data_IF_557214756714
#
_entry.id   IF_557214756714
#
_cell.length_a   1.000
_cell.length_b   1.000
_cell.length_c   1.000
_cell.angle_alpha   90.00
_cell.angle_beta   90.00
_cell.angle_gamma   90.00
#
_symmetry.space_group_name_H-M   'P 1'
#
loop_
_entity.id
_entity.type
_entity.pdbx_description
1 polymer ?
#
# COMPACT_ATOMS: atom_id res chain seq x y z
N UNK A 1 -51.12 16.53 24.61
CA UNK A 1 -49.71 16.62 24.54
C UNK A 1 -49.14 15.82 25.16
N UNK A 2 -49.10 14.75 25.97
CA UNK A 2 -48.19 13.84 27.08
C UNK A 2 -47.35 12.65 25.82
N UNK A 3 -48.32 12.17 25.04
CA UNK A 3 -47.54 10.88 23.95
C UNK A 3 -46.97 11.53 23.04
N UNK A 4 -46.78 12.85 22.79
CA UNK A 4 -46.06 13.27 21.65
C UNK A 4 -44.33 13.48 22.21
N UNK A 5 -44.40 14.23 23.46
CA UNK A 5 -43.09 14.12 24.22
C UNK A 5 -42.52 13.10 24.40
N UNK A 6 -43.36 12.12 24.64
CA UNK A 6 -42.33 10.58 25.40
C UNK A 6 -41.86 9.82 24.02
N UNK A 7 -42.65 10.12 22.46
CA UNK A 7 -41.70 9.91 21.12
C UNK A 7 -40.13 10.80 21.13
N UNK A 8 -40.51 11.72 20.97
CA UNK A 8 -39.31 12.57 20.92
C UNK A 8 -38.25 12.74 21.89
N UNK A 9 -38.70 12.11 23.20
CA UNK A 9 -37.73 11.82 24.29
C UNK A 9 -36.66 10.62 23.80
N UNK A 10 -37.98 9.31 23.95
CA UNK A 10 -36.76 8.11 23.25
C UNK A 10 -36.32 8.21 22.05
N UNK A 11 -36.60 9.27 20.86
CA UNK A 11 -35.47 9.14 19.49
C UNK A 11 -34.38 10.11 20.02
N UNK A 12 -34.35 10.87 21.11
CA UNK A 12 -33.41 11.90 21.62
C UNK A 12 -32.03 10.95 22.44
N UNK A 13 -32.76 9.80 23.43
CA UNK A 13 -32.15 8.75 23.54
C UNK A 13 -31.43 7.81 23.19
N UNK A 14 -32.48 7.35 21.66
CA UNK A 14 -32.00 6.74 20.71
C UNK A 14 -30.95 7.08 19.70
N UNK A 15 -30.38 8.75 19.68
CA UNK A 15 -29.70 8.97 18.66
C UNK A 15 -28.59 9.43 19.89
N UNK A 16 -28.38 9.15 20.90
CA UNK A 16 -27.30 9.32 21.94
C UNK A 16 -26.78 8.20 22.26
N UNK A 17 -27.46 7.21 22.15
CA UNK A 17 -26.82 5.54 22.52
C UNK A 17 -26.09 5.48 21.15
N UNK A 18 -26.54 5.36 19.87
CA UNK A 18 -25.93 5.05 18.60
C UNK A 18 -24.82 6.19 18.38
N UNK A 19 -24.49 7.13 18.84
CA UNK A 19 -23.05 8.15 19.39
C UNK A 19 -22.10 7.66 19.79
N UNK A 20 -22.37 6.84 21.06
CA UNK A 20 -21.30 6.08 21.76
C UNK A 20 -21.01 4.91 22.00
N UNK A 21 -21.29 3.90 20.72
CA UNK A 21 -20.96 2.49 20.05
C UNK A 21 -19.42 2.87 19.84
N UNK A 22 -18.38 2.41 20.46
CA UNK A 22 -17.13 2.78 20.23
C UNK A 22 -17.22 1.67 18.76
N UNK A 23 -16.43 2.01 17.67
CA UNK A 23 -16.27 1.33 16.67
C UNK A 23 -14.87 0.31 17.12
N UNK A 24 -15.47 -0.97 16.91
CA UNK A 24 -14.73 -2.26 17.35
C UNK A 24 -13.88 -1.94 15.80
N UNK A 25 -12.92 -1.09 15.59
CA UNK A 25 -11.85 -1.33 14.35
C UNK A 25 -11.07 -2.29 14.73
N UNK A 26 -11.58 -3.70 13.67
CA UNK A 26 -10.84 -4.91 13.73
C UNK A 26 -9.13 -4.14 13.27
N UNK A 27 -8.12 -4.42 14.48
CA UNK A 27 -6.85 -4.23 14.02
C UNK A 27 -6.72 -5.36 12.53
N UNK A 28 -6.78 -4.22 11.49
CA UNK A 28 -6.09 -4.73 10.05
C UNK A 28 -4.28 -5.17 10.20
N UNK A 29 -4.92 -6.92 10.77
CA UNK A 29 -3.16 -7.54 10.56
C UNK A 29 -3.26 -7.76 9.66
N UNK A 30 -1.89 -6.93 8.66
CA UNK A 30 -2.01 -6.88 7.37
C UNK A 30 0.04 -7.85 7.29
N UNK A 31 0.25 -8.80 6.85
CA UNK A 31 1.33 -9.63 6.70
C UNK A 31 2.55 -8.96 6.16
N UNK A 32 3.33 -8.68 6.59
CA UNK A 32 4.46 -7.58 6.08
C UNK A 32 5.19 -8.77 5.05
N UNK A 33 5.17 -7.98 3.27
CA UNK A 33 5.07 -8.77 2.52
C UNK A 33 4.30 -9.32 1.92
N UNK A 34 2.51 -9.76 2.03
CA UNK A 34 1.90 -10.16 1.39
C UNK A 34 0.81 -9.01 0.61
N UNK A 35 1.74 -8.44 -0.76
CA UNK A 35 1.05 -7.69 -1.25
C UNK A 35 -0.17 -8.35 -2.17
N UNK A 36 -0.57 -8.70 -2.04
CA UNK A 36 -1.79 -9.11 -2.48
C UNK A 36 -2.71 -9.80 -1.62
N UNK A 37 -2.57 -10.04 -0.67
CA UNK A 37 -3.42 -10.13 0.70
C UNK A 37 -3.87 -11.61 0.73
N UNK A 38 -3.19 -12.40 0.16
CA UNK A 38 -3.40 -14.26 0.46
C UNK A 38 -3.31 -14.89 1.49
N UNK A 39 -2.62 -13.75 2.29
CA UNK A 39 -1.70 -14.39 3.94
C UNK A 39 -0.57 -15.18 3.70
N UNK A 40 0.07 -15.46 2.43
CA UNK A 40 1.78 -15.73 2.57
C UNK A 40 2.52 -14.79 1.62
N UNK A 41 3.49 -14.53 2.12
CA UNK A 41 4.58 -13.79 1.53
C UNK A 41 5.62 -14.73 0.20
N UNK A 42 4.82 -14.70 -1.13
CA UNK A 42 5.36 -15.68 -1.98
C UNK A 42 6.04 -14.55 -3.42
N UNK A 43 6.54 -15.23 -4.69
CA UNK A 43 6.94 -14.68 -5.63
C UNK A 43 5.98 -13.50 -6.15
N UNK A 44 4.85 -14.16 -6.78
CA UNK A 44 3.84 -13.20 -6.87
C UNK A 44 3.53 -12.04 -6.17
N UNK A 45 4.01 -12.07 -4.71
CA UNK A 45 3.30 -10.40 -4.60
C UNK A 45 4.85 -9.50 -4.94
N UNK A 46 5.87 -10.06 -5.09
CA UNK A 46 7.03 -9.34 -6.04
C UNK A 46 6.59 -8.69 -7.30
N UNK A 47 5.66 -9.76 -7.98
CA UNK A 47 6.05 -9.52 -9.22
C UNK A 47 4.46 -8.82 -9.65
N UNK A 48 3.55 -8.55 -8.50
CA UNK A 48 2.30 -7.58 -8.44
C UNK A 48 2.72 -6.20 -8.30
N UNK A 49 3.91 -6.14 -7.49
CA UNK A 49 4.55 -4.98 -7.23
C UNK A 49 5.26 -3.88 -8.63
N UNK A 50 6.08 -4.80 -8.99
CA UNK A 50 6.86 -4.55 -10.47
C UNK A 50 5.69 -4.42 -11.22
N UNK A 51 4.42 -5.17 -11.77
CA UNK A 51 3.49 -4.96 -12.88
C UNK A 51 2.30 -3.59 -12.05
N UNK A 52 1.54 -3.36 -11.00
CA UNK A 52 1.55 -1.97 -10.56
C UNK A 52 2.75 -0.73 -11.03
N UNK A 53 3.96 -0.61 -10.83
CA UNK A 53 4.79 -0.23 -11.28
C UNK A 53 4.97 0.09 -12.39
N UNK A 54 4.66 -0.83 -13.11
CA UNK A 54 4.94 -0.58 -14.82
C UNK A 54 3.66 -0.09 -15.38
N UNK A 55 2.44 0.57 -14.93
CA UNK A 55 0.99 0.96 -15.17
C UNK A 55 0.37 0.56 -16.20
N UNK A 56 0.87 -0.97 -16.75
CA UNK A 56 0.15 -1.77 -17.52
C UNK A 56 -1.25 -2.30 -16.85
N UNK A 57 -1.68 -2.25 -16.27
CA UNK A 57 -3.15 -2.63 -15.78
C UNK A 57 -3.07 -2.31 -14.15
N UNK A 58 -4.19 -1.75 -13.96
CA UNK A 58 -4.21 -1.40 -12.15
C UNK A 58 -5.17 -2.47 -11.44
N UNK A 59 -4.45 -2.92 -10.89
CA UNK A 59 -4.76 -4.16 -9.99
C UNK A 59 -4.66 -3.50 -7.96
N UNK A 60 -5.22 -3.97 -7.49
CA UNK A 60 -6.03 -4.37 -5.80
C UNK A 60 -4.49 -4.53 -5.38
N UNK A 61 -3.57 -3.68 -5.16
CA UNK A 61 -2.17 -4.02 -4.01
C UNK A 61 -2.48 -3.54 -2.81
N UNK A 62 -2.24 -4.24 -1.91
CA UNK A 62 -1.59 -3.92 -0.45
C UNK A 62 -0.94 -3.11 0.00
N UNK A 63 -0.92 -1.65 -0.41
CA UNK A 63 0.01 -0.51 -0.17
C UNK A 63 1.17 -0.74 1.18
N UNK A 64 0.34 -1.52 2.07
CA UNK A 64 0.87 -1.15 3.70
C UNK A 64 1.75 -2.44 3.88
N UNK A 65 1.34 -3.87 2.78
CA UNK A 65 2.12 -5.00 3.08
C UNK A 65 2.88 -4.68 2.49
N UNK A 66 3.00 -4.25 1.40
CA UNK A 66 3.95 -4.05 0.18
C UNK A 66 5.08 -3.39 0.58
N UNK A 67 4.72 -2.20 1.24
CA UNK A 67 5.78 -1.04 1.93
C UNK A 67 6.50 -1.97 2.88
N UNK A 68 7.60 -3.04 2.39
CA UNK A 68 8.28 -3.45 3.18
C UNK A 68 9.29 -2.88 4.02
N UNK A 69 9.94 -1.95 3.50
CA UNK A 69 11.20 -0.63 4.17
C UNK A 69 10.22 0.24 4.89
N UNK A 70 9.65 0.09 4.99
CA UNK A 70 8.49 0.99 5.68
C UNK A 70 9.12 2.72 5.51
N UNK A 71 9.17 3.05 4.17
CA UNK A 71 9.69 4.55 3.95
C UNK A 71 8.15 4.94 3.19
N UNK A 72 7.29 4.59 3.54
CA UNK A 72 5.79 5.07 3.11
C UNK A 72 5.87 5.20 1.34
N UNK A 73 6.96 4.42 0.76
CA UNK A 73 7.01 4.67 -0.78
C UNK A 73 6.84 3.17 -1.39
N UNK A 74 6.31 2.44 -1.96
CA UNK A 74 6.12 1.34 -2.53
C UNK A 74 6.50 1.41 -3.47
N UNK A 75 8.13 1.22 -4.33
CA UNK A 75 9.09 0.92 -5.40
C UNK A 75 9.43 -0.70 -5.32
N UNK A 76 10.35 -0.21 -6.62
CA UNK A 76 11.35 -1.84 -7.08
C UNK A 76 12.21 -2.31 -5.95
N UNK A 77 12.41 -1.61 -4.98
CA UNK A 77 13.42 -1.61 -3.84
C UNK A 77 12.16 -2.93 -2.74
N UNK A 78 10.98 -2.49 -2.70
CA UNK A 78 10.12 -3.63 -1.87
C UNK A 78 9.84 -4.70 -2.44
N UNK A 79 9.80 -4.68 -3.91
CA UNK A 79 9.75 -5.78 -4.47
C UNK A 79 11.08 -6.72 -4.20
N UNK A 80 12.18 -6.28 -4.62
CA UNK A 80 13.75 -6.38 -4.53
C UNK A 80 13.89 -7.27 -3.34
N UNK A 81 13.03 -6.83 -1.90
CA UNK A 81 13.13 -7.06 -0.66
C UNK A 81 12.75 -8.24 -0.15
N UNK A 82 11.26 -8.31 -0.93
CA UNK A 82 10.63 -10.07 -0.77
C UNK A 82 11.27 -10.65 -1.63
N UNK A 83 11.33 -10.63 -2.79
CA UNK A 83 13.13 -11.69 -3.65
C UNK A 83 13.61 -12.31 -2.80
N UNK A 84 14.61 -11.07 -1.88
CA UNK A 84 15.74 -11.46 -0.76
C UNK A 84 15.23 -12.27 0.24
N UNK A 85 14.32 -11.83 0.55
CA UNK A 85 13.05 -13.04 2.20
C UNK A 85 13.14 -14.19 1.51
N UNK A 86 12.45 -14.62 0.23
CA UNK A 86 12.27 -15.48 -0.28
C UNK A 86 13.01 -16.94 -0.74
N UNK A 87 14.59 -15.98 -0.81
CA UNK A 87 15.64 -16.56 -1.22
C UNK A 87 16.75 -16.98 -0.20
N UNK A 88 16.10 -16.39 0.86
CA UNK A 88 16.63 -16.25 2.54
C UNK A 88 18.23 -15.60 2.69
N UNK A 89 18.19 -14.54 1.64
CA UNK A 89 19.41 -13.68 2.19
C UNK A 89 19.03 -12.79 2.97
N UNK A 90 20.23 -12.30 4.06
CA UNK A 90 19.39 -11.10 4.80
C UNK A 90 19.17 -10.04 4.79
N UNK A 91 17.73 -9.86 5.80
CA UNK A 91 17.09 -8.30 5.24
C UNK A 91 17.00 -8.11 6.56
N UNK A 92 17.36 -6.54 6.93
CA UNK A 92 16.80 -6.47 8.05
C UNK A 92 15.27 -6.28 8.49
N UNK A 93 14.46 -6.23 7.78
CA UNK A 93 12.99 -6.35 7.60
C UNK A 93 12.10 -7.68 8.05
N UNK A 94 11.37 -6.85 8.96
CA UNK A 94 10.57 -8.31 9.61
C UNK A 94 9.45 -8.90 8.78
N UNK A 95 9.78 -9.36 7.40
CA UNK A 95 8.89 -9.55 6.44
C UNK A 95 8.05 -10.76 6.64
N UNK A 96 7.17 -11.19 6.22
CA UNK A 96 6.45 -12.47 7.21
C UNK A 96 6.16 -12.17 8.70
N UNK A 97 5.71 -11.10 8.79
CA UNK A 97 5.52 -10.99 10.07
C UNK A 97 4.42 -10.02 10.29
N UNK A 98 3.33 -10.11 11.36
CA UNK A 98 1.61 -9.34 11.27
C UNK A 98 2.38 -8.06 11.53
N UNK A 99 2.31 -7.12 10.79
CA UNK A 99 2.61 -5.49 11.56
C UNK A 99 0.96 -4.90 11.80
N UNK A 100 0.91 -4.41 12.98
CA UNK A 100 -0.15 -3.77 13.75
C UNK A 100 0.03 -2.71 13.48
N UNK A 101 -1.12 -2.42 12.67
CA UNK A 101 -1.13 -0.70 12.59
C UNK A 101 -2.10 -0.02 13.40
N UNK A 102 -1.78 0.83 13.78
CA UNK A 102 -2.62 2.23 14.63
C UNK A 102 -2.97 3.23 13.54
N UNK A 103 -4.56 3.07 13.11
CA UNK A 103 -4.96 4.20 12.53
C UNK A 103 -3.91 5.40 12.03
N UNK A 104 -3.80 6.12 11.03
CA UNK A 104 -2.68 7.48 10.66
C UNK A 104 -3.90 8.40 10.13
N UNK A 105 -5.27 8.58 10.87
CA UNK A 105 -5.75 9.80 10.76
C UNK A 105 -5.42 10.95 11.83
N UNK A 106 -4.31 11.35 11.83
CA UNK A 106 -3.59 12.67 12.64
C UNK A 106 -2.85 12.79 11.14
N UNK A 107 -3.38 14.09 10.20
CA UNK A 107 -3.05 14.69 9.16
C UNK A 107 -1.45 15.38 9.55
N UNK A 108 -0.73 15.09 8.76
CA UNK A 108 0.63 15.41 8.56
C UNK A 108 0.75 16.51 6.81
N UNK A 109 0.50 17.99 7.69
CA UNK A 109 0.73 18.81 6.54
C UNK A 109 1.91 18.99 5.98
N UNK A 110 2.36 17.99 4.93
CA UNK A 110 3.58 18.27 4.25
C UNK A 110 3.09 18.80 2.95
N UNK A 111 3.91 20.10 2.66
CA UNK A 111 3.76 20.19 1.36
C UNK A 111 4.19 19.87 0.31
N UNK A 112 3.53 19.65 -0.98
CA UNK A 112 3.75 19.02 -2.19
C UNK A 112 5.31 20.28 -2.87
N UNK A 113 6.43 19.22 -2.64
CA UNK A 113 7.76 19.48 -3.21
C UNK A 113 7.30 18.40 -5.02
N UNK A 114 6.77 19.38 -5.68
CA UNK A 114 6.73 19.42 -7.20
C UNK A 114 8.45 19.04 -8.00
N UNK A 115 9.37 17.61 -7.52
CA UNK A 115 9.90 17.64 -8.64
C UNK A 115 9.34 17.66 -10.17
N UNK A 116 10.07 18.29 -10.96
CA UNK A 116 9.95 18.21 -12.80
C UNK A 116 10.40 16.77 -13.18
N UNK A 117 9.16 15.83 -14.01
CA UNK A 117 9.56 14.58 -14.87
C UNK A 117 10.69 15.10 -15.55
N UNK A 118 11.62 14.37 -14.77
CA UNK A 118 12.77 14.34 -15.73
C UNK A 118 12.38 13.32 -17.31
N UNK A 119 11.73 13.79 -18.18
CA UNK A 119 11.97 12.36 -19.62
C UNK A 119 13.37 11.94 -19.58
N UNK A 120 12.84 10.63 -19.29
CA UNK A 120 13.73 9.37 -19.60
C UNK A 120 14.82 9.37 -20.96
N UNK A 121 15.79 9.84 -21.38
CA UNK A 121 16.41 9.85 -22.52
C UNK A 121 16.06 8.40 -23.04
N UNK A 122 15.50 8.30 -24.44
CA UNK A 122 14.92 6.81 -25.06
C UNK A 122 16.43 5.94 -25.20
N UNK A 123 16.43 5.03 -24.43
CA UNK A 123 17.34 3.72 -24.57
C UNK A 123 17.29 3.26 -25.75
N UNK A 124 18.59 3.45 -26.54
CA UNK A 124 18.26 3.04 -27.72
C UNK A 124 18.39 1.64 -27.82
N UNK A 125 17.75 1.35 -28.93
CA UNK A 125 16.88 -0.16 -29.18
C UNK A 125 18.05 -1.17 -28.77
N UNK A 126 18.30 -2.61 -28.22
CA UNK A 126 19.32 -3.28 -27.96
C UNK A 126 19.53 -3.97 -28.86
N UNK A 127 19.08 -3.82 -30.16
CA UNK A 127 18.71 -4.39 -31.35
C UNK A 127 19.32 -3.87 -32.54
N UNK A 128 19.54 -2.03 -32.18
CA UNK A 128 19.96 -1.19 -33.47
C UNK A 128 21.45 -1.45 -33.69
N UNK A 129 21.09 -2.25 -34.95
CA UNK A 129 22.98 -2.77 -35.48
C UNK A 129 23.60 -1.00 -35.47
N UNK A 130 24.85 -1.06 -35.58
CA UNK A 130 25.69 -0.33 -35.48
C UNK A 130 25.73 0.30 -37.15
N UNK A 131 25.73 1.49 -37.43
CA UNK A 131 25.69 1.70 -38.90
C UNK A 131 27.23 2.07 -39.15
N UNK A 132 27.67 0.93 -40.23
CA UNK A 132 28.50 0.79 -40.50
C UNK A 132 29.11 0.95 -41.82
N UNK A 133 29.74 2.47 -42.62
CA UNK A 133 29.92 3.48 -43.42
C UNK A 133 30.18 2.27 -44.49
N UNK A 134 29.87 2.05 -45.50
CA UNK A 134 30.83 1.52 -46.50
C UNK A 134 31.40 2.54 -47.42
N UNK A 135 32.88 2.16 -47.09
CA UNK A 135 34.11 2.50 -47.38
C UNK A 135 34.06 2.72 -49.78
#
# INVERSE_FOLDING_TARGET
MKRIGSIVIALLFILTAVYTLPSTYAADNRLRGDADRNGEVTLPDSTLIQYVLSEIEDYDLDEQAADVNGDETVDITDATLIQRYLVGFDNPYQIDEIIGYSDPTTPTTAAPTTAAPTTPTPTRDPYELPFIPSH
#
